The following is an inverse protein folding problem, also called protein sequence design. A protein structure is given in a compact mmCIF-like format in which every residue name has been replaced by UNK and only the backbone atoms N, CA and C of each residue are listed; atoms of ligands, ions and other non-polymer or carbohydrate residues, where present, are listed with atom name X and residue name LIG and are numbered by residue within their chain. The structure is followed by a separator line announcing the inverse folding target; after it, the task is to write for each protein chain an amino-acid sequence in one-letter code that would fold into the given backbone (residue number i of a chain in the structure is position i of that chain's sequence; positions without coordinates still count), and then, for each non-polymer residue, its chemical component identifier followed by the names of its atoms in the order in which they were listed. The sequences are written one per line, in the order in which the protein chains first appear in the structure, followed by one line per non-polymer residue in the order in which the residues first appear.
data_IF_697374600662
#
_entry.id   IF_697374600662
#
_cell.length_a   1.000
_cell.length_b   1.000
_cell.length_c   1.000
_cell.angle_alpha   90.00
_cell.angle_beta   90.00
_cell.angle_gamma   90.00
#
_symmetry.space_group_name_H-M   'P 1'
#
loop_
_entity.id
_entity.type
_entity.pdbx_description
1 polymer ?
#
# COMPACT_ATOMS: atom_id res chain seq x y z
N UNK A 1 22.47 -51.56 -14.73
CA UNK A 1 20.67 -51.63 -15.04
C UNK A 1 20.02 -50.22 -14.40
N UNK A 2 20.22 -50.55 -13.16
CA UNK A 2 19.39 -49.46 -12.22
C UNK A 2 19.79 -47.95 -12.69
N UNK A 3 21.27 -47.91 -12.38
CA UNK A 3 21.77 -46.33 -12.73
C UNK A 3 21.33 -45.81 -14.06
N UNK A 4 21.50 -46.33 -14.92
CA UNK A 4 21.17 -46.24 -16.76
C UNK A 4 19.07 -45.82 -16.76
N UNK A 5 18.71 -46.33 -15.36
CA UNK A 5 17.05 -46.18 -15.54
C UNK A 5 16.64 -44.85 -14.23
N UNK A 6 17.78 -44.42 -13.64
CA UNK A 6 17.39 -43.21 -13.13
C UNK A 6 18.00 -42.33 -13.85
N UNK A 7 18.93 -42.15 -14.51
CA UNK A 7 19.54 -41.73 -15.41
C UNK A 7 18.07 -41.31 -16.62
N UNK A 8 17.52 -42.10 -16.89
CA UNK A 8 15.82 -42.12 -18.07
C UNK A 8 14.93 -40.99 -17.12
N UNK A 9 15.00 -41.82 -16.07
CA UNK A 9 13.76 -41.22 -15.27
C UNK A 9 14.22 -39.38 -15.21
N UNK A 10 15.38 -39.27 -14.46
CA UNK A 10 16.00 -37.39 -14.39
C UNK A 10 15.61 -36.92 -15.99
N UNK A 11 16.04 -37.54 -17.07
CA UNK A 11 15.73 -36.65 -18.26
C UNK A 11 14.34 -36.72 -18.71
N UNK A 12 13.58 -37.67 -18.81
CA UNK A 12 12.23 -37.33 -18.03
C UNK A 12 11.79 -36.01 -17.41
N UNK A 13 12.24 -36.26 -16.03
CA UNK A 13 11.66 -35.02 -14.99
C UNK A 13 11.84 -33.88 -15.91
N UNK A 14 13.55 -33.72 -16.06
CA UNK A 14 13.68 -32.19 -16.93
C UNK A 14 12.87 -32.03 -17.92
N UNK A 15 12.64 -32.76 -18.84
CA UNK A 15 11.98 -32.41 -20.11
C UNK A 15 10.31 -31.87 -19.60
N UNK A 16 10.25 -32.54 -18.85
CA UNK A 16 8.45 -32.37 -17.97
C UNK A 16 8.93 -30.76 -17.31
N UNK A 17 9.84 -30.44 -16.57
CA UNK A 17 9.66 -29.47 -16.15
C UNK A 17 10.15 -28.34 -17.06
N UNK A 18 10.69 -28.22 -17.78
CA UNK A 18 10.97 -27.23 -19.20
C UNK A 18 9.94 -27.21 -19.73
N UNK A 19 8.99 -28.42 -20.35
CA UNK A 19 7.90 -28.34 -20.57
C UNK A 19 6.32 -27.00 -19.58
N UNK A 20 6.76 -27.47 -18.44
CA UNK A 20 5.92 -26.95 -17.85
C UNK A 20 6.12 -25.77 -17.36
N UNK A 21 7.44 -25.46 -17.58
CA UNK A 21 7.95 -23.87 -17.13
C UNK A 21 7.61 -22.97 -18.70
N UNK A 22 7.41 -23.86 -19.69
CA UNK A 22 7.03 -22.99 -20.70
C UNK A 22 5.44 -23.12 -21.41
N UNK A 23 4.64 -23.48 -20.36
CA UNK A 23 3.54 -23.28 -20.33
C UNK A 23 3.06 -22.44 -19.50
N UNK A 24 3.74 -22.21 -18.17
CA UNK A 24 3.78 -21.05 -17.13
C UNK A 24 3.89 -19.95 -17.97
N UNK A 25 5.16 -19.99 -18.79
CA UNK A 25 5.45 -18.62 -19.77
C UNK A 25 4.01 -18.29 -20.51
N UNK A 26 4.06 -19.18 -21.29
CA UNK A 26 2.62 -18.91 -22.30
C UNK A 26 1.36 -18.77 -21.33
N UNK A 27 0.92 -19.23 -20.55
CA UNK A 27 0.00 -18.50 -19.33
C UNK A 27 -0.13 -17.11 -18.90
N UNK A 28 1.24 -17.02 -18.89
CA UNK A 28 1.91 -15.63 -18.14
C UNK A 28 1.23 -14.56 -19.02
N UNK A 29 2.04 -14.85 -20.61
CA UNK A 29 1.80 -14.15 -21.39
C UNK A 29 0.36 -14.08 -21.98
N UNK A 30 -0.61 -15.01 -21.89
CA UNK A 30 -1.74 -14.73 -22.35
C UNK A 30 -2.45 -13.88 -21.37
N UNK A 31 -2.03 -13.90 -19.96
CA UNK A 31 -2.64 -13.34 -18.78
C UNK A 31 -2.53 -11.41 -18.83
N UNK A 32 -1.26 -11.37 -19.73
CA UNK A 32 -0.70 -10.15 -19.94
C UNK A 32 -1.28 -9.43 -20.92
N UNK A 33 -1.90 -9.98 -22.14
CA UNK A 33 -2.62 -9.64 -23.26
C UNK A 33 -3.93 -8.67 -22.95
N UNK A 34 -4.46 -8.87 -22.04
CA UNK A 34 -5.43 -8.34 -22.00
C UNK A 34 -5.66 -7.20 -20.69
N UNK A 35 -6.31 -6.21 -20.48
CA UNK A 35 -6.46 -5.03 -19.27
C UNK A 35 -7.04 -6.09 -18.23
N UNK A 36 -6.39 -5.43 -17.11
CA UNK A 36 -6.19 -6.33 -15.25
C UNK A 36 -7.44 -6.15 -15.06
N UNK A 37 -7.94 -6.83 -14.39
CA UNK A 37 -9.51 -6.94 -13.27
C UNK A 37 -9.78 -5.68 -13.06
N UNK A 38 -8.57 -4.55 -12.22
CA UNK A 38 -8.72 -3.31 -12.19
C UNK A 38 -9.00 -2.33 -13.25
N UNK A 39 -8.32 -2.52 -14.40
CA UNK A 39 -8.44 -1.94 -15.64
C UNK A 39 -10.18 -2.19 -15.75
N UNK A 40 -10.16 -2.84 -16.29
CA UNK A 40 -11.94 -3.66 -16.76
C UNK A 40 -12.75 -2.83 -15.80
N UNK A 41 -12.33 -2.85 -14.41
CA UNK A 41 -13.25 -2.22 -13.85
C UNK A 41 -13.88 -0.71 -13.69
N UNK A 42 -12.44 -0.12 -14.48
CA UNK A 42 -12.44 1.20 -14.36
C UNK A 42 -12.86 1.79 -15.17
N UNK A 43 -12.66 0.76 -16.58
CA UNK A 43 -13.19 1.21 -18.23
C UNK A 43 -14.82 1.25 -18.14
N UNK A 44 -15.60 0.21 -17.32
CA UNK A 44 -16.93 0.43 -17.06
C UNK A 44 -17.63 1.50 -16.96
N UNK A 45 -16.15 2.44 -15.63
CA UNK A 45 -17.32 3.08 -15.09
C UNK A 45 -16.61 4.65 -16.30
N UNK A 46 -15.72 4.32 -17.19
CA UNK A 46 -15.83 5.61 -18.45
C UNK A 46 -14.24 6.03 -18.23
N UNK A 47 -13.31 4.98 -17.15
CA UNK A 47 -12.16 5.77 -16.82
C UNK A 47 -11.16 5.10 -17.01
N UNK A 48 -10.12 5.90 -17.90
CA UNK A 48 -8.53 4.94 -18.23
C UNK A 48 -7.57 4.85 -17.18
N UNK A 49 -7.03 4.38 -17.46
CA UNK A 49 -5.49 4.28 -16.21
C UNK A 49 -4.37 4.56 -17.20
N UNK A 50 -4.02 5.90 -17.00
CA UNK A 50 -2.83 6.41 -17.59
C UNK A 50 -1.37 5.59 -17.27
N UNK A 51 -1.31 5.81 -16.34
CA UNK A 51 0.32 5.11 -15.50
C UNK A 51 -0.47 4.84 -14.48
N UNK A 52 0.81 3.52 -14.08
CA UNK A 52 0.60 3.02 -12.70
C UNK A 52 1.68 1.95 -12.38
N UNK A 53 2.11 1.89 -10.76
CA UNK A 53 2.99 1.34 -10.24
C UNK A 53 4.80 1.80 -11.01
N UNK A 54 4.61 3.31 -10.34
CA UNK A 54 6.18 4.25 -10.61
C UNK A 54 6.78 3.42 -9.76
N UNK A 55 8.33 3.05 -10.17
CA UNK A 55 9.13 2.79 -9.14
C UNK A 55 10.40 3.56 -9.02
N UNK A 56 10.37 4.93 -10.09
CA UNK A 56 11.27 5.56 -10.08
C UNK A 56 11.53 6.51 -8.44
N UNK A 57 9.77 6.26 -7.84
CA UNK A 57 10.51 7.68 -6.59
C UNK A 57 10.28 6.48 -5.25
N UNK A 58 10.59 5.22 -5.18
CA UNK A 58 10.51 3.88 -4.19
C UNK A 58 11.78 4.29 -3.38
N UNK A 59 11.91 4.03 -2.13
CA UNK A 59 12.84 3.80 -1.70
C UNK A 59 14.02 2.89 -1.76
N UNK A 60 13.18 1.99 -2.50
CA UNK A 60 13.81 0.35 -3.29
C UNK A 60 13.77 0.94 -4.78
N UNK A 61 15.51 0.28 -4.95
CA UNK A 61 15.71 0.11 -6.28
C UNK A 61 14.94 -0.70 -7.00
N UNK A 62 14.56 -0.05 -8.25
CA UNK A 62 13.72 -0.80 -9.21
C UNK A 62 14.38 -2.63 -9.35
N UNK A 63 15.48 -2.48 -9.56
CA UNK A 63 15.98 -3.87 -10.03
C UNK A 63 16.17 -4.53 -9.16
N UNK A 64 15.91 -4.34 -7.20
CA UNK A 64 16.21 -5.20 -6.25
C UNK A 64 15.64 -6.51 -6.60
N UNK A 65 16.26 -7.98 -6.29
CA UNK A 65 15.60 -8.74 -6.68
C UNK A 65 14.16 -9.02 -5.89
N UNK A 66 13.51 -9.85 -6.61
CA UNK A 66 12.09 -10.40 -6.27
C UNK A 66 12.12 -11.01 -4.23
N UNK A 67 12.91 -11.86 -3.97
CA UNK A 67 13.23 -12.35 -2.81
C UNK A 67 13.93 -11.25 -1.84
N UNK A 68 14.19 -10.20 -2.21
CA UNK A 68 15.22 -8.64 -1.31
C UNK A 68 13.37 -7.55 -1.20
N UNK A 69 12.74 -7.62 -2.19
CA UNK A 69 11.43 -7.16 -2.32
C UNK A 69 10.19 -7.61 -1.25
N UNK A 70 10.63 -9.01 -1.04
CA UNK A 70 9.37 -9.66 -0.03
C UNK A 70 10.05 -9.39 1.16
N UNK A 71 11.43 -9.39 1.28
CA UNK A 71 12.32 -9.16 2.94
C UNK A 71 11.43 -8.07 3.53
N UNK A 72 11.64 -7.09 2.11
CA UNK A 72 11.89 -5.91 2.64
C UNK A 72 10.29 -5.29 3.23
N UNK A 73 8.79 -6.07 2.06
CA UNK A 73 7.81 -5.76 2.08
C UNK A 73 7.45 -6.43 4.11
N UNK A 74 8.02 -7.51 4.40
CA UNK A 74 7.64 -7.91 5.85
C UNK A 74 8.62 -7.18 6.76
N UNK A 75 9.67 -6.29 6.41
CA UNK A 75 10.26 -5.78 7.51
C UNK A 75 8.83 -4.25 7.42
N UNK A 76 8.35 -3.76 6.41
CA UNK A 76 7.54 -2.61 6.06
C UNK A 76 5.99 -3.03 7.19
N UNK A 77 5.62 -4.04 7.17
CA UNK A 77 4.91 -4.22 8.60
C UNK A 77 5.00 -4.21 10.15
N UNK A 78 6.61 -3.51 10.16
CA UNK A 78 7.02 -3.13 11.49
C UNK A 78 6.54 -1.36 11.21
N UNK A 79 5.94 -1.18 12.28
CA UNK A 79 5.82 0.08 12.24
C UNK A 79 7.02 0.99 12.38
N UNK A 80 7.98 0.65 13.54
CA UNK A 80 9.34 1.51 14.02
C UNK A 80 10.25 1.60 12.51
N UNK A 81 10.11 0.20 11.68
CA UNK A 81 10.50 0.47 10.13
C UNK A 81 10.74 1.60 9.64
N UNK A 82 9.15 1.29 9.19
CA UNK A 82 8.68 2.45 8.67
C UNK A 82 9.05 4.25 8.99
N UNK A 83 8.84 4.33 10.39
CA UNK A 83 9.61 5.19 10.53
C UNK A 83 10.72 5.89 10.22
N UNK A 84 11.71 5.08 10.60
CA UNK A 84 13.05 4.77 10.11
C UNK A 84 13.56 4.97 8.96
N UNK A 85 12.80 4.35 8.05
CA UNK A 85 12.89 4.49 6.82
C UNK A 85 12.40 6.16 6.11
N UNK A 86 11.21 6.64 6.78
CA UNK A 86 11.10 8.13 6.57
C UNK A 86 11.83 9.11 7.41
N UNK A 87 12.46 8.80 8.09
CA UNK A 87 13.67 9.90 8.61
C UNK A 87 15.02 9.32 7.60
N UNK A 88 15.14 8.51 7.64
CA UNK A 88 16.49 7.86 6.11
C UNK A 88 16.00 9.44 5.06
N UNK A 89 14.82 9.12 4.82
CA UNK A 89 14.42 9.92 3.39
C UNK A 89 14.48 10.76 3.23
N UNK A 90 14.36 11.89 4.66
CA UNK A 90 14.39 13.29 5.10
C UNK A 90 16.18 13.48 5.15
N UNK A 91 16.99 12.49 5.35
CA UNK A 91 18.38 12.89 5.08
C UNK A 91 19.35 12.13 4.50
N UNK A 92 18.81 11.80 3.14
CA UNK A 92 19.11 10.98 2.10
C UNK A 92 20.34 11.10 2.13
N UNK A 93 20.96 12.40 1.80
CA UNK A 93 22.34 12.86 1.67
C UNK A 93 23.81 12.11 2.49
N UNK A 94 23.08 12.32 4.13
CA UNK A 94 23.60 11.43 5.12
C UNK A 94 23.49 11.75 6.42
N UNK A 95 23.10 10.34 6.93
CA UNK A 95 22.59 10.43 8.32
C UNK A 95 23.03 9.28 9.58
N UNK A 96 22.82 9.24 10.25
CA UNK A 96 24.27 8.39 11.60
C UNK A 96 23.12 7.71 12.25
N UNK A 97 23.37 6.44 13.10
CA UNK A 97 22.36 5.53 13.60
C UNK A 97 21.74 6.71 14.62
N UNK A 98 22.38 8.03 14.98
CA UNK A 98 21.91 8.84 16.41
C UNK A 98 20.47 9.50 16.00
N UNK A 99 20.06 10.09 14.25
CA UNK A 99 19.49 10.35 13.40
C UNK A 99 17.85 9.55 14.01
N UNK A 100 18.41 8.94 13.77
CA UNK A 100 17.01 7.25 13.87
C UNK A 100 16.32 6.92 15.06
N UNK A 101 17.30 7.59 16.44
CA UNK A 101 16.50 6.82 16.91
C UNK A 101 15.46 7.54 17.87
N UNK A 102 14.59 8.21 17.04
CA UNK A 102 13.68 9.03 17.71
C UNK A 102 12.16 8.07 18.15
N UNK A 103 12.30 6.63 17.05
CA UNK A 103 11.16 5.71 17.50
C UNK A 103 11.40 4.61 17.56
N UNK A 104 12.76 4.42 17.68
CA UNK A 104 13.55 2.78 18.78
C UNK A 104 14.92 3.15 19.10
N UNK A 105 15.40 2.20 19.41
CA UNK A 105 16.62 2.31 20.26
C UNK A 105 17.98 1.81 19.29
N UNK A 106 18.85 3.08 19.33
CA UNK A 106 20.26 2.67 18.76
C UNK A 106 20.53 0.86 18.21
N UNK A 107 20.02 0.16 18.71
CA UNK A 107 20.58 -1.62 18.86
C UNK A 107 19.65 -1.74 17.39
N UNK A 108 17.95 -1.39 17.46
CA UNK A 108 17.19 -1.61 16.53
C UNK A 108 17.33 -0.95 15.32
N UNK A 109 17.87 0.49 15.35
CA UNK A 109 18.15 1.22 14.26
C UNK A 109 19.45 0.63 13.48
N UNK A 110 20.36 0.07 14.04
CA UNK A 110 21.39 -0.03 13.81
C UNK A 110 21.36 -1.32 12.86
N UNK A 111 20.19 -2.32 13.64
CA UNK A 111 20.23 -4.08 12.83
C UNK A 111 19.16 -3.29 11.56
N UNK A 112 18.30 -2.44 11.56
CA UNK A 112 17.96 -1.74 9.98
C UNK A 112 18.61 -1.50 8.95
N UNK A 113 19.86 -0.55 9.51
CA UNK A 113 20.84 -0.12 8.50
C UNK A 113 21.94 -1.38 8.10
N UNK A 114 21.63 -2.28 9.02
CA UNK A 114 22.72 -3.59 8.83
C UNK A 114 21.93 -4.05 7.67
N UNK A 115 20.60 -4.76 7.84
CA UNK A 115 19.58 -4.95 7.06
C UNK A 115 19.71 -4.31 5.20
N UNK A 116 19.17 -2.65 5.95
CA UNK A 116 19.22 -2.34 4.07
C UNK A 116 20.44 -2.21 3.61
N UNK A 117 21.66 -1.90 4.24
CA UNK A 117 22.93 -2.12 3.81
C UNK A 117 23.46 -3.35 3.06
N UNK A 118 23.14 -4.54 3.58
CA UNK A 118 22.82 -6.34 3.15
C UNK A 118 22.01 -5.86 1.91
N UNK A 119 20.75 -5.05 1.76
CA UNK A 119 20.07 -5.66 0.65
C UNK A 119 20.84 -4.38 -0.51
N UNK A 120 21.65 -3.62 -0.68
CA UNK A 120 21.81 -2.47 -1.55
C UNK A 120 21.17 -0.98 -1.46
N UNK A 121 20.05 -1.18 -0.54
CA UNK A 121 19.47 0.33 -0.65
C UNK A 121 20.23 1.30 -0.03
N UNK A 122 20.98 1.47 1.07
CA UNK A 122 21.81 2.51 1.48
C UNK A 122 23.39 1.83 1.66
N UNK A 123 24.00 2.91 1.60
CA UNK A 123 25.57 2.54 1.72
C UNK A 123 25.87 3.08 3.28
N UNK A 124 26.68 2.33 3.96
CA UNK A 124 27.69 2.96 4.93
C UNK A 124 29.50 3.68 4.08
N UNK A 125 29.83 4.83 4.77
CA UNK A 125 30.47 5.47 4.39
C UNK A 125 32.32 5.26 4.68
N UNK A 126 31.90 3.65 6.05
CA UNK A 126 33.06 3.71 6.89
C UNK A 126 33.23 4.30 8.12
N UNK A 127 32.63 5.32 7.96
CA UNK A 127 32.75 6.49 9.17
C UNK A 127 32.20 6.29 10.12
N UNK A 128 30.88 5.72 10.05
CA UNK A 128 29.45 5.27 10.75
C UNK A 128 28.79 6.70 9.97
N UNK A 129 28.38 7.11 9.16
CA UNK A 129 27.90 7.84 8.50
C UNK A 129 27.17 6.92 7.44
N UNK A 130 25.71 6.68 7.09
CA UNK A 130 24.99 6.05 5.85
C UNK A 130 24.30 6.81 4.73
N UNK A 131 24.31 6.70 3.59
CA UNK A 131 23.22 7.70 2.80
C UNK A 131 22.15 6.25 1.89
N UNK A 132 21.07 6.96 0.67
CA UNK A 132 20.51 6.21 0.27
C UNK A 132 21.08 5.86 -1.15
N UNK A 133 20.67 4.82 -1.32
CA UNK A 133 21.55 4.41 -2.80
C UNK A 133 20.44 5.19 -4.08
N UNK A 134 19.26 4.95 -3.81
CA UNK A 134 18.05 5.73 -4.53
C UNK A 134 18.03 7.48 -3.99
N UNK A 135 18.32 8.20 -4.71
CA UNK A 135 18.33 9.52 -4.91
C UNK A 135 17.95 10.56 -6.03
N UNK A 136 17.35 11.90 -6.18
CA UNK A 136 16.25 11.92 -4.95
C UNK A 136 15.30 11.49 -4.77
N UNK A 137 14.69 10.84 -3.29
CA UNK A 137 13.44 11.09 -3.03
C UNK A 137 12.81 12.16 -2.66
N UNK A 138 11.28 12.74 -2.33
CA UNK A 138 10.92 13.61 -2.18
C UNK A 138 10.10 13.31 -0.95
N UNK A 139 9.43 11.74 -0.68
CA UNK A 139 8.88 11.98 0.18
C UNK A 139 8.56 10.21 0.30
N UNK A 140 8.22 9.84 1.71
CA UNK A 140 7.95 8.33 1.80
C UNK A 140 7.03 7.56 1.17
N UNK A 141 5.97 8.65 0.89
CA UNK A 141 4.27 8.69 0.76
C UNK A 141 4.57 7.43 -0.46
N UNK A 142 4.84 7.42 -1.67
CA UNK A 142 5.01 6.45 -2.97
C UNK A 142 5.79 5.07 -2.52
N UNK A 143 6.44 4.69 -1.12
CA UNK A 143 7.09 3.51 -0.82
C UNK A 143 5.97 3.45 -0.01
N UNK A 144 5.29 3.86 0.81
CA UNK A 144 4.06 3.26 1.36
C UNK A 144 2.90 3.29 0.93
N UNK A 145 2.55 3.38 -0.31
CA UNK A 145 1.56 3.13 -1.27
C UNK A 145 2.03 2.28 -1.87
N UNK A 146 3.26 1.61 -2.50
CA UNK A 146 3.59 0.29 -2.45
C UNK A 146 3.53 -0.80 -1.61
N UNK A 147 3.62 -0.62 -0.78
CA UNK A 147 3.53 -1.46 0.96
C UNK A 147 2.17 -1.90 0.90
N UNK A 148 1.16 -1.13 0.84
CA UNK A 148 -0.30 -1.18 0.74
C UNK A 148 -0.73 -1.96 -0.70
N UNK A 149 -0.13 -2.07 -1.60
CA UNK A 149 -0.29 -2.87 -2.27
C UNK A 149 -0.17 -3.95 -2.27
N UNK A 150 1.18 -4.34 -2.22
CA UNK A 150 2.06 -5.62 -1.58
C UNK A 150 0.72 -6.07 -0.79
N UNK A 151 0.83 -5.33 0.12
CA UNK A 151 -0.30 -6.09 1.31
C UNK A 151 -1.63 -6.34 0.72
N UNK A 152 -2.26 -5.77 -0.21
CA UNK A 152 -3.63 -6.52 -1.09
C UNK A 152 -2.74 -7.36 -1.95
N UNK A 153 -1.89 -7.65 -2.64
CA UNK A 153 -1.42 -9.12 -3.37
C UNK A 153 -1.05 -9.98 -2.72
N UNK A 154 -0.29 -9.94 -1.27
CA UNK A 154 -0.01 -10.81 -0.51
C UNK A 154 -0.44 -11.47 0.54
N UNK A 155 -1.38 -10.75 1.19
CA UNK A 155 -2.27 -10.90 2.38
C UNK A 155 -3.72 -11.07 1.78
N UNK A 156 -4.24 -10.76 0.87
CA UNK A 156 -5.70 -10.56 0.32
C UNK A 156 -5.83 -11.52 -0.95
N UNK A 157 -4.59 -11.90 -1.65
CA UNK A 157 -4.55 -12.22 -3.11
C UNK A 157 -5.51 -11.79 -3.69
N UNK A 158 -4.61 -10.45 -3.59
CA UNK A 158 -5.66 -9.77 -4.88
C UNK A 158 -5.38 -8.45 -5.41
N UNK A 159 -5.59 -8.44 -6.59
CA UNK A 159 -4.27 -7.42 -7.58
C UNK A 159 -4.74 -5.92 -7.07
N UNK A 160 -3.65 -4.83 -7.26
CA UNK A 160 -3.25 -3.74 -6.92
C UNK A 160 -2.25 -3.39 -7.40
N UNK A 161 -2.77 -1.87 -7.61
CA UNK A 161 -2.08 -0.75 -8.66
C UNK A 161 -1.61 -0.07 -7.55
N UNK A 162 -0.51 0.87 -7.49
CA UNK A 162 -0.06 1.98 -6.69
C UNK A 162 0.14 3.42 -7.72
N UNK A 163 0.06 4.35 -6.39
CA UNK A 163 0.35 5.93 -7.97
C UNK A 163 -0.34 6.32 -9.16
N UNK A 164 -1.86 5.59 -9.01
CA UNK A 164 -2.26 5.69 -10.38
C UNK A 164 -2.78 7.34 -11.10
N UNK A 165 -2.10 6.99 -11.97
CA UNK A 165 -2.91 8.41 -12.53
C UNK A 165 -3.78 7.94 -13.85
N UNK A 166 -5.21 8.52 -13.79
CA UNK A 166 -6.02 8.44 -14.55
C UNK A 166 -6.95 9.25 -15.13
N UNK A 167 -7.12 9.00 -16.61
CA UNK A 167 -7.88 9.89 -17.16
C UNK A 167 -9.39 10.04 -17.25
N UNK A 168 -9.81 11.13 -17.40
CA UNK A 168 -11.46 11.97 -17.21
C UNK A 168 -11.89 11.34 -15.98
N UNK A 169 -11.13 11.98 -15.01
CA UNK A 169 -11.41 12.33 -13.24
C UNK A 169 -11.55 13.82 -13.75
N UNK A 170 -12.45 14.18 -12.88
CA UNK A 170 -13.08 15.64 -12.58
C UNK A 170 -11.55 16.12 -11.35
N UNK A 171 -11.00 15.05 -10.18
CA UNK A 171 -10.59 15.56 -8.78
C UNK A 171 -9.54 15.82 -9.14
N UNK A 172 -8.64 14.78 -10.47
CA UNK A 172 -7.21 14.86 -10.83
C UNK A 172 -6.50 14.29 -10.21
N UNK A 173 -4.77 14.41 -10.80
CA UNK A 173 -4.14 13.68 -9.53
C UNK A 173 -3.84 12.20 -9.01
N UNK A 174 -2.65 11.80 -8.99
CA UNK A 174 -2.36 10.19 -8.27
C UNK A 174 -3.88 9.93 -7.10
N UNK A 175 -4.15 8.50 -7.77
CA UNK A 175 -4.66 7.71 -6.20
C UNK A 175 -3.95 7.04 -6.03
N UNK A 176 -3.77 6.82 -4.82
CA UNK A 176 -2.14 6.22 -3.82
C UNK A 176 -2.34 4.85 -4.02
N UNK A 177 -3.98 3.82 -3.84
CA UNK A 177 -4.01 2.58 -4.17
C UNK A 177 -5.24 2.33 -4.69
N UNK A 178 -5.01 1.41 -5.66
CA UNK A 178 -6.61 0.80 -6.23
C UNK A 178 -6.32 -0.78 -6.23
N UNK A 179 -7.35 -1.46 -5.87
CA UNK A 179 -7.06 -2.82 -5.33
C UNK A 179 -8.89 -3.76 -6.18
N UNK A 180 -8.48 -4.78 -6.74
CA UNK A 180 -9.50 -5.85 -6.81
C UNK A 180 -9.57 -6.47 -6.31
N UNK A 181 -10.35 -6.67 -4.98
CA UNK A 181 -10.74 -7.66 -3.94
C UNK A 181 -12.25 -8.03 -3.88
N UNK A 182 -12.32 -9.73 -4.23
CA UNK A 182 -13.46 -10.11 -4.39
C UNK A 182 -14.26 -9.69 -5.37
N UNK A 183 -14.10 -9.20 -6.38
CA UNK A 183 -14.27 -8.43 -7.49
C UNK A 183 -15.02 -7.33 -7.37
N UNK A 184 -14.75 -6.61 -6.67
CA UNK A 184 -15.10 -5.19 -6.16
C UNK A 184 -13.40 -4.49 -5.67
N UNK A 185 -14.22 -3.35 -6.61
CA UNK A 185 -13.38 -1.74 -6.70
C UNK A 185 -12.68 -1.59 -4.92
N UNK A 186 -11.57 -1.45 -4.72
CA UNK A 186 -11.28 -0.76 -2.88
C UNK A 186 -9.80 -0.27 -4.08
N UNK A 187 -10.59 1.15 -3.17
CA UNK A 187 -9.76 2.40 -3.10
C UNK A 187 -9.04 2.87 -1.92
N UNK A 188 -7.60 3.26 -1.84
CA UNK A 188 -7.15 3.85 -0.29
C UNK A 188 -6.42 4.62 -0.64
N UNK A 189 -6.49 5.85 0.20
CA UNK A 189 -5.80 6.79 0.09
C UNK A 189 -4.54 6.93 1.79
N UNK A 190 -3.27 7.10 0.92
CA UNK A 190 -2.56 6.66 2.17
C UNK A 190 -1.75 8.25 2.87
N UNK A 191 -1.50 7.91 4.23
CA UNK A 191 -1.15 9.63 4.55
C UNK A 191 0.34 8.81 5.27
N UNK A 192 1.38 9.40 5.19
CA UNK A 192 2.61 9.17 5.99
C UNK A 192 2.49 10.17 6.90
N UNK A 193 2.27 11.89 7.21
CA UNK A 193 2.08 12.33 8.38
C UNK A 193 1.36 11.73 9.29
N UNK A 194 1.79 12.38 10.28
CA UNK A 194 0.78 12.28 11.88
C UNK A 194 -0.72 12.97 11.72
N UNK A 195 -1.65 12.56 12.27
CA UNK A 195 -2.81 13.03 12.06
C UNK A 195 -3.00 14.55 11.89
N UNK A 196 -2.69 15.19 13.28
CA UNK A 196 -2.05 16.69 13.30
C UNK A 196 -1.62 17.66 11.79
N UNK A 197 -1.16 16.67 11.10
CA UNK A 197 -0.13 17.25 9.73
C UNK A 197 -1.35 16.98 8.62
N UNK A 198 -2.74 16.39 8.75
CA UNK A 198 -3.86 16.31 7.62
C UNK A 198 -4.44 17.06 7.75
N UNK A 199 -4.24 17.81 5.93
CA UNK A 199 -5.08 19.00 5.83
C UNK A 199 -6.63 18.82 5.37
N UNK A 200 -7.65 19.64 5.42
CA UNK A 200 -9.26 19.71 5.34
C UNK A 200 -8.94 19.36 3.84
N UNK A 201 -8.15 19.94 3.03
CA UNK A 201 -8.64 19.65 1.52
C UNK A 201 -8.32 18.58 0.85
N UNK A 202 -7.40 17.46 1.65
CA UNK A 202 -6.80 15.84 1.55
C UNK A 202 -8.09 15.30 1.86
N UNK A 203 -8.75 15.28 2.96
CA UNK A 203 -10.38 14.82 3.03
C UNK A 203 -11.07 15.30 2.01
N UNK A 204 -11.15 16.08 1.86
CA UNK A 204 -12.08 16.82 0.87
C UNK A 204 -11.70 15.92 -0.52
N UNK A 205 -10.65 15.96 -0.91
CA UNK A 205 -9.75 15.28 -2.40
C UNK A 205 -10.13 13.77 -2.13
N UNK A 206 -10.39 13.35 -0.83
CA UNK A 206 -10.34 11.95 -0.48
C UNK A 206 -12.13 11.46 -0.95
N UNK A 207 -13.06 12.16 -0.59
CA UNK A 207 -14.28 12.09 -0.80
C UNK A 207 -14.83 12.46 -2.77
N UNK A 208 -13.97 13.35 -3.20
CA UNK A 208 -14.13 14.00 -4.56
C UNK A 208 -14.02 12.46 -5.21
N UNK A 209 -12.26 11.94 -5.15
CA UNK A 209 -12.02 10.73 -5.75
C UNK A 209 -12.47 9.80 -5.18
N UNK A 210 -13.46 9.25 -4.61
CA UNK A 210 -14.45 8.55 -4.47
C UNK A 210 -15.47 8.78 -5.14
N UNK A 211 -16.24 9.91 -5.54
CA UNK A 211 -17.12 10.23 -6.35
C UNK A 211 -16.57 10.15 -7.59
N UNK A 212 -15.45 10.01 -7.92
CA UNK A 212 -14.74 10.31 -9.63
C UNK A 212 -14.70 8.58 -9.94
N UNK A 213 -14.28 7.77 -9.05
CA UNK A 213 -13.86 6.20 -9.50
C UNK A 213 -15.44 5.21 -8.65
N UNK A 214 -16.40 5.66 -8.33
CA UNK A 214 -16.89 4.80 -7.28
C UNK A 214 -16.82 3.91 -6.53
N UNK A 215 -15.58 3.23 -5.59
CA UNK A 215 -15.75 2.01 -5.27
C UNK A 215 -16.63 1.60 -4.51
N UNK A 216 -16.65 0.18 -4.12
CA UNK A 216 -17.27 -0.42 -3.28
C UNK A 216 -16.74 -0.38 -2.12
N UNK A 217 -15.41 -0.29 -1.60
CA UNK A 217 -14.74 -0.08 -0.48
C UNK A 217 -13.84 1.41 -0.83
N UNK A 218 -13.90 1.63 0.51
CA UNK A 218 -12.65 3.58 0.20
C UNK A 218 -12.20 3.28 2.17
N UNK A 219 -10.85 3.56 1.56
CA UNK A 219 -10.20 3.68 3.04
C UNK A 219 -9.29 4.52 3.16
N UNK A 220 -9.31 5.47 4.16
CA UNK A 220 -7.80 6.43 4.33
C UNK A 220 -7.54 5.93 5.12
N UNK A 221 -5.97 5.70 4.80
CA UNK A 221 -5.40 5.07 5.85
C UNK A 221 -4.12 5.77 6.26
N UNK A 222 -4.10 6.24 7.41
CA UNK A 222 -3.48 7.19 7.97
C UNK A 222 -1.70 6.06 8.86
N UNK A 223 -0.76 6.34 8.38
CA UNK A 223 -0.01 5.79 9.35
C UNK A 223 0.86 6.33 10.49
N UNK A 224 0.12 5.74 11.57
CA UNK A 224 -0.05 6.17 12.52
C UNK A 224 -0.34 5.36 14.13
N UNK A 225 -0.01 5.49 15.06
CA UNK A 225 -0.36 5.07 16.29
C UNK A 225 -1.24 5.54 17.33
N UNK A 226 -0.91 6.99 17.00
CA UNK A 226 -1.96 8.06 17.24
C UNK A 226 -3.46 8.30 17.00
N UNK A 227 -4.30 8.75 17.80
CA UNK A 227 -5.76 8.78 18.09
C UNK A 227 -6.26 10.09 16.75
N UNK A 228 -6.77 8.86 16.05
CA UNK A 228 -7.59 9.52 15.37
C UNK A 228 -8.80 10.53 15.17
N UNK A 229 -9.51 9.89 16.35
CA UNK A 229 -11.00 10.72 16.56
C UNK A 229 -11.10 11.99 16.52
N UNK A 230 -9.96 12.61 17.25
CA UNK A 230 -9.77 14.06 17.95
C UNK A 230 -9.84 14.88 16.63
N UNK A 231 -9.24 14.56 15.61
CA UNK A 231 -9.15 14.92 14.37
C UNK A 231 -9.76 14.60 12.87
N UNK A 232 -9.13 13.45 12.21
CA UNK A 232 -9.73 13.03 11.25
C UNK A 232 -11.19 12.85 11.05
N UNK A 233 -11.84 12.16 12.38
CA UNK A 233 -13.06 12.00 12.56
C UNK A 233 -13.80 13.21 12.55
N UNK A 234 -13.55 14.11 12.92
CA UNK A 234 -14.11 15.29 13.28
C UNK A 234 -14.16 16.31 11.76
N UNK A 235 -12.82 16.08 10.83
CA UNK A 235 -12.63 16.11 9.56
C UNK A 235 -13.32 15.92 8.60
N UNK A 236 -13.87 14.44 8.66
CA UNK A 236 -14.86 13.49 8.26
C UNK A 236 -16.41 14.46 7.74
N UNK A 237 -16.59 14.44 9.30
CA UNK A 237 -18.36 14.88 9.91
C UNK A 237 -17.84 16.60 9.52
N UNK A 238 -17.32 17.37 9.00
CA UNK A 238 -16.98 18.83 8.94
C UNK A 238 -17.28 18.29 7.57
N UNK A 239 -16.77 17.36 6.58
CA UNK A 239 -16.32 17.67 5.09
C UNK A 239 -18.25 16.41 4.86
N UNK A 240 -18.67 16.17 5.36
CA UNK A 240 -19.89 15.74 5.01
C UNK A 240 -20.87 16.44 5.61
N UNK A 241 -20.69 17.67 6.55
CA UNK A 241 -21.85 18.74 6.43
C UNK A 241 -21.80 19.74 5.49
N UNK A 242 -20.15 20.07 4.98
CA UNK A 242 -19.90 20.28 3.59
C UNK A 242 -20.89 20.42 2.88
N UNK A 243 -20.84 18.93 2.29
CA UNK A 243 -21.33 18.50 1.14
C UNK A 243 -22.67 18.25 1.10
N UNK A 244 -23.40 17.51 2.30
CA UNK A 244 -24.96 16.89 2.18
C UNK A 244 -25.11 18.20 2.80
N UNK A 245 -24.89 18.76 3.79
CA UNK A 245 -25.77 19.42 4.71
C UNK A 245 -25.79 19.73 6.09
N UNK A 246 -26.57 20.19 7.24
CA UNK A 246 -26.80 20.01 8.77
C UNK A 246 -26.99 18.11 9.03
N UNK A 247 -28.22 18.01 8.30
CA UNK A 247 -28.59 16.85 8.63
C UNK A 247 -27.52 15.61 8.06
N UNK A 248 -26.36 15.44 7.77
CA UNK A 248 -25.62 14.38 7.27
C UNK A 248 -25.00 13.76 8.65
N UNK A 249 -24.77 14.63 9.64
CA UNK A 249 -24.07 13.94 11.06
C UNK A 249 -25.33 12.87 11.83
N UNK A 250 -26.24 13.10 10.91
CA UNK A 250 -27.61 12.04 11.84
C UNK A 250 -27.33 11.01 10.96
N UNK A 251 -27.50 11.32 9.05
CA UNK A 251 -27.69 10.26 8.33
C UNK A 251 -26.57 9.79 8.21
N UNK A 252 -25.57 9.73 8.31
CA UNK A 252 -24.53 9.46 7.58
C UNK A 252 -23.21 9.63 9.01
N UNK A 253 -23.09 9.02 10.57
CA UNK A 253 -22.46 8.98 11.55
C UNK A 253 -21.22 8.61 11.32
N UNK A 254 -19.99 9.34 11.71
CA UNK A 254 -18.98 8.29 11.40
C UNK A 254 -18.74 7.74 12.93
N UNK A 255 -18.54 6.18 12.55
CA UNK A 255 -19.13 5.12 13.97
C UNK A 255 -18.00 4.63 14.26
N UNK A 256 -17.11 4.11 15.57
CA UNK A 256 -16.10 3.37 15.56
C UNK A 256 -16.50 2.46 14.92
N UNK A 257 -15.69 1.60 14.59
CA UNK A 257 -16.02 0.28 14.56
C UNK A 257 -15.37 -0.42 15.70
N UNK A 258 -13.58 -0.33 16.34
CA UNK A 258 -13.28 -0.80 16.89
C UNK A 258 -11.83 0.09 17.37
N UNK A 259 -11.74 0.30 18.70
CA UNK A 259 -10.26 1.03 18.78
C UNK A 259 -10.03 2.74 18.02
N UNK A 260 -9.18 2.70 16.92
CA UNK A 260 -9.03 3.87 16.75
C UNK A 260 -9.39 3.49 14.93
N UNK A 261 -9.70 2.70 14.62
CA UNK A 261 -10.54 1.84 13.45
C UNK A 261 -12.05 2.52 13.35
N UNK A 262 -12.94 3.35 12.42
CA UNK A 262 -13.28 4.19 12.60
C UNK A 262 -14.34 3.77 11.03
N UNK A 263 -15.85 3.82 10.81
CA UNK A 263 -16.74 3.82 9.68
C UNK A 263 -17.82 4.58 9.34
N UNK A 264 -17.77 4.85 7.84
CA UNK A 264 -19.22 5.50 7.31
C UNK A 264 -19.42 4.12 6.75
N UNK A 265 -21.38 3.93 6.90
CA UNK A 265 -21.46 3.27 6.63
C UNK A 265 -21.33 1.65 5.95
N UNK A 266 -20.25 1.55 6.69
CA UNK A 266 -19.60 0.30 6.61
C UNK A 266 -19.02 0.27 5.13
N UNK A 267 -18.63 1.43 4.45
CA UNK A 267 -17.90 1.62 3.04
C UNK A 267 -17.21 2.14 2.41
N UNK A 268 -16.70 3.17 3.72
CA UNK A 268 -15.65 4.19 4.12
C UNK A 268 -14.80 4.19 5.12
N UNK A 269 -13.98 3.77 5.16
CA UNK A 269 -12.84 3.72 6.76
C UNK A 269 -12.05 4.65 6.76
N UNK A 270 -11.66 4.51 8.33
CA UNK A 270 -10.66 5.88 8.60
C UNK A 270 -9.80 4.67 9.39
N UNK A 271 -7.99 4.28 8.58
CA UNK A 271 -7.54 3.15 8.93
C UNK A 271 -6.36 3.73 9.59
N UNK A 272 -5.69 3.10 11.13
CA UNK A 272 -4.14 3.15 11.22
C UNK A 272 -3.74 2.72 11.43
N UNK A 273 -1.81 2.62 11.76
CA UNK A 273 -1.14 1.17 12.08
C UNK A 273 -1.10 1.20 13.44
N UNK A 274 -2.25 1.37 14.38
CA UNK A 274 -1.84 0.69 15.59
C UNK A 274 -2.33 -0.94 16.14
N UNK A 275 -1.51 -1.41 16.46
CA UNK A 275 -1.49 -2.79 16.49
C UNK A 275 -0.59 -3.46 15.01
N UNK A 276 -1.43 -4.13 14.28
CA UNK A 276 -1.40 -4.51 13.08
C UNK A 276 -1.92 -4.04 11.58
N UNK A 277 -1.38 -3.80 10.86
CA UNK A 277 -1.82 -2.96 10.02
C UNK A 277 -2.55 -4.03 8.84
N UNK A 278 -2.24 -5.14 8.47
CA UNK A 278 -2.62 -6.24 8.05
C UNK A 278 -3.88 -6.66 8.70
N UNK A 279 -4.45 -7.14 10.04
CA UNK A 279 -4.99 -7.23 10.65
C UNK A 279 -6.48 -6.13 10.67
N UNK A 280 -5.69 -4.44 10.87
CA UNK A 280 -6.81 -3.73 10.57
C UNK A 280 -7.23 -3.28 9.42
N UNK A 281 -6.82 -3.95 8.14
CA UNK A 281 -7.63 -3.68 7.28
C UNK A 281 -8.19 -4.90 6.88
N UNK A 282 -8.10 -6.20 7.51
CA UNK A 282 -8.86 -7.49 7.50
C UNK A 282 -10.19 -7.43 8.17
N UNK A 283 -9.98 -6.64 9.54
CA UNK A 283 -11.75 -5.64 10.40
C UNK A 283 -12.47 -5.32 9.46
N UNK A 284 -11.63 -3.82 8.51
CA UNK A 284 -13.07 -3.35 7.83
C UNK A 284 -13.31 -4.37 6.42
N UNK A 285 -12.15 -4.85 6.13
CA UNK A 285 -12.56 -5.34 4.44
C UNK A 285 -13.48 -6.86 5.43
N UNK A 286 -13.66 -7.38 6.15
CA UNK A 286 -14.62 -8.20 6.94
C UNK A 286 -16.11 -7.69 7.74
N UNK A 287 -15.93 -5.98 8.18
CA UNK A 287 -16.80 -5.46 8.50
C UNK A 287 -17.74 -5.00 6.94
N UNK A 288 -17.17 -4.69 6.01
CA UNK A 288 -17.85 -4.44 4.58
C UNK A 288 -18.97 -5.73 4.26
N UNK A 289 -18.10 -6.82 4.38
CA UNK A 289 -18.88 -7.95 3.76
C UNK A 289 -19.23 -8.49 4.44
N UNK A 290 -19.74 -8.07 5.87
CA UNK A 290 -21.02 -8.08 6.68
C UNK A 290 -22.25 -7.28 6.56
N UNK A 291 -21.99 -5.92 7.08
CA UNK A 291 -22.97 -5.07 6.75
C UNK A 291 -22.88 -4.10 5.46
N UNK A 292 -21.70 -3.92 4.70
CA UNK A 292 -21.92 -2.74 3.83
C UNK A 292 -22.17 -3.80 2.97
N UNK A 293 -22.01 -4.56 2.33
CA UNK A 293 -22.92 -5.53 1.03
C UNK A 293 -23.86 -6.21 0.76
N UNK A 294 -24.73 -5.47 2.05
CA UNK A 294 -26.35 -6.21 1.98
C UNK A 294 -26.84 -5.06 1.85
N UNK A 295 -26.67 -3.70 2.09
CA UNK A 295 -27.49 -2.52 1.28
C UNK A 295 -27.63 -2.54 -0.31
N UNK A 296 -29.07 -2.38 -1.09
CA UNK A 296 -28.48 -1.80 -2.53
C UNK A 296 -28.06 -0.94 -2.55
#
# INVERSE_FOLDING_TARGET
MESEKILREIRSLKKKVQQLSREIESIKAASLEGPSSIEKMLQMRGIEVFRENPTDRLFIPPELPASHKTRFYEMMKKYSFRLVVRDMIKHQDGFRIQDLTHYCSSRVAKGYCEFLCEMGVIVNDGKGSYRTQVSPLYSFGPTLEWFIAQMFRREFASPAIYGVSLKKTPSGGDYDVIASWNQRLVYVEVKSSPPRGVEPNEVSTFFSRIEDILPEVAILFNDTQLRMKDKLVVMFEEELERRYGRESKNLYPVKRLIEELFHLQHRIFIVNSKKDVVENFQICLRDYLHYGAAEP
#
